data_IF_685704769305
#
_entry.id   IF_685704769305
#
_cell.length_a   1.000
_cell.length_b   1.000
_cell.length_c   1.000
_cell.angle_alpha   90.00
_cell.angle_beta   90.00
_cell.angle_gamma   90.00
#
_symmetry.space_group_name_H-M   'P 1'
#
loop_
_entity.id
_entity.type
_entity.pdbx_description
1 polymer ?
#
# COMPACT_ATOMS: atom_id res chain seq x y z
N UNK A 1 -22.16 -30.54 -45.84
CA UNK A 1 -20.64 -31.13 -46.30
C UNK A 1 -18.80 -31.05 -45.95
N UNK A 2 -18.66 -31.90 -44.99
CA UNK A 2 -17.07 -32.14 -44.91
C UNK A 2 -16.36 -31.52 -44.21
N UNK A 3 -16.08 -31.46 -42.88
CA UNK A 3 -14.84 -31.64 -42.13
C UNK A 3 -13.46 -31.46 -42.94
N UNK A 4 -12.20 -30.58 -42.67
CA UNK A 4 -10.64 -31.60 -42.45
C UNK A 4 -10.39 -30.58 -41.56
N UNK A 5 -9.76 -31.63 -40.38
CA UNK A 5 -8.60 -31.40 -39.57
C UNK A 5 -6.85 -31.69 -40.25
N UNK A 6 -6.14 -30.82 -39.84
CA UNK A 6 -4.96 -31.60 -40.00
C UNK A 6 -3.98 -30.61 -38.71
N UNK A 7 -3.04 -31.64 -37.68
CA UNK A 7 -2.13 -31.30 -36.86
C UNK A 7 -1.30 -31.85 -37.47
N UNK A 8 0.32 -31.41 -36.02
CA UNK A 8 1.26 -31.42 -36.15
C UNK A 8 2.59 -31.32 -37.57
N UNK A 9 3.40 -30.74 -37.51
CA UNK A 9 5.02 -31.66 -37.45
C UNK A 9 5.58 -30.08 -36.38
N UNK A 10 6.23 -30.42 -35.37
CA UNK A 10 7.38 -31.19 -35.16
C UNK A 10 9.04 -30.90 -35.48
N UNK A 11 9.15 -30.55 -35.05
CA UNK A 11 10.71 -29.70 -35.07
C UNK A 11 11.54 -29.34 -34.47
N UNK A 12 12.39 -29.98 -33.55
CA UNK A 12 13.41 -29.91 -32.38
C UNK A 12 14.78 -29.45 -33.35
N UNK A 13 14.85 -28.00 -32.84
CA UNK A 13 16.90 -27.66 -33.15
C UNK A 13 17.47 -27.39 -31.48
N UNK A 14 18.41 -28.00 -31.44
CA UNK A 14 19.04 -27.58 -30.53
C UNK A 14 20.18 -26.60 -30.72
N UNK A 15 20.56 -25.87 -29.64
CA UNK A 15 21.82 -25.59 -29.40
C UNK A 15 22.49 -24.82 -30.81
N UNK A 16 22.76 -23.65 -30.94
CA UNK A 16 24.21 -23.10 -30.96
C UNK A 16 24.38 -21.91 -30.38
N UNK A 17 25.03 -22.31 -29.41
CA UNK A 17 26.57 -21.61 -28.71
C UNK A 17 26.88 -20.97 -29.66
N UNK A 18 26.69 -19.33 -29.83
CA UNK A 18 28.34 -18.52 -30.86
C UNK A 18 27.59 -16.97 -30.18
N UNK A 19 28.51 -16.80 -29.19
CA UNK A 19 29.69 -15.22 -29.25
C UNK A 19 28.68 -14.64 -29.89
N UNK A 20 28.26 -13.22 -28.30
CA UNK A 20 27.75 -11.56 -28.59
C UNK A 20 28.69 -10.56 -29.73
N UNK A 21 27.42 -10.24 -29.99
CA UNK A 21 27.86 -8.67 -30.59
C UNK A 21 26.80 -7.76 -30.18
N UNK A 22 28.14 -6.93 -28.99
CA UNK A 22 27.56 -5.50 -28.27
C UNK A 22 27.66 -4.84 -29.62
N UNK A 23 26.59 -3.97 -29.13
CA UNK A 23 25.45 -3.07 -29.46
C UNK A 23 26.51 -1.54 -28.78
N UNK A 24 27.34 -0.98 -29.54
CA UNK A 24 28.33 0.54 -28.68
C UNK A 24 27.64 1.54 -29.13
N UNK A 25 27.15 2.19 -27.76
CA UNK A 25 27.12 3.89 -27.47
C UNK A 25 27.46 4.01 -25.91
N UNK A 26 28.84 4.98 -26.29
CA UNK A 26 29.85 5.22 -25.10
C UNK A 26 29.84 5.01 -23.60
N UNK A 27 31.32 4.50 -23.53
CA UNK A 27 32.20 5.28 -22.69
C UNK A 27 31.90 4.85 -21.00
N UNK A 28 31.18 3.48 -20.67
CA UNK A 28 30.69 2.98 -19.38
C UNK A 28 31.39 1.85 -19.53
N UNK A 29 32.57 1.26 -19.19
CA UNK A 29 32.71 0.25 -18.37
C UNK A 29 31.82 -0.46 -17.98
N UNK A 30 31.24 -1.60 -18.80
CA UNK A 30 30.41 -2.77 -18.65
C UNK A 30 30.85 -3.53 -17.56
N UNK A 31 30.60 -2.86 -16.34
CA UNK A 31 30.47 -4.48 -15.07
C UNK A 31 30.43 -6.10 -15.33
N UNK A 32 31.44 -6.77 -15.67
CA UNK A 32 30.54 -7.83 -15.71
C UNK A 32 29.99 -8.44 -14.52
N UNK A 33 29.06 -9.43 -14.65
CA UNK A 33 27.99 -10.08 -13.94
C UNK A 33 29.01 -10.79 -12.78
N UNK A 34 30.44 -11.02 -12.58
CA UNK A 34 31.11 -11.61 -11.73
C UNK A 34 31.75 -10.19 -10.69
N UNK A 35 32.17 -9.29 -11.60
CA UNK A 35 32.27 -8.21 -10.74
C UNK A 35 31.57 -7.41 -9.84
N UNK A 36 30.03 -7.53 -10.35
CA UNK A 36 28.99 -7.30 -10.05
C UNK A 36 28.73 -8.05 -8.29
N UNK A 37 28.67 -9.49 -8.62
CA UNK A 37 28.86 -10.83 -7.51
C UNK A 37 29.25 -10.62 -6.71
N UNK A 38 30.87 -10.00 -6.93
CA UNK A 38 31.63 -9.92 -6.12
C UNK A 38 31.57 -8.81 -5.29
N UNK A 39 31.26 -7.74 -5.90
CA UNK A 39 30.60 -6.79 -4.62
C UNK A 39 29.66 -6.52 -4.14
N UNK A 40 28.78 -7.73 -4.47
CA UNK A 40 27.70 -7.58 -3.91
C UNK A 40 28.07 -8.55 -2.44
N UNK A 41 29.06 -9.19 -2.63
CA UNK A 41 29.42 -10.38 -1.37
C UNK A 41 30.51 -9.76 -0.91
N UNK A 42 31.02 -8.45 -1.19
CA UNK A 42 31.90 -7.85 -0.28
C UNK A 42 31.37 -6.89 0.60
N UNK A 43 29.93 -6.65 0.67
CA UNK A 43 28.89 -6.19 1.59
C UNK A 43 28.09 -7.52 2.70
N UNK A 44 29.04 -8.50 2.76
CA UNK A 44 28.38 -10.02 3.21
C UNK A 44 28.41 -9.32 4.79
N UNK A 45 29.50 -8.88 5.60
CA UNK A 45 29.64 -8.36 6.60
C UNK A 45 28.69 -6.97 7.48
N UNK A 46 28.81 -5.92 6.53
CA UNK A 46 28.05 -4.79 6.78
C UNK A 46 26.54 -5.70 7.30
N UNK A 47 26.23 -6.24 5.95
CA UNK A 47 24.92 -6.94 6.25
C UNK A 47 24.40 -7.33 7.49
N UNK A 48 25.59 -8.61 7.91
CA UNK A 48 25.49 -9.02 8.91
C UNK A 48 25.83 -8.09 10.35
N UNK A 49 26.40 -6.93 9.86
CA UNK A 49 26.30 -5.74 11.28
C UNK A 49 25.00 -5.23 11.36
N UNK A 50 24.15 -4.81 10.13
CA UNK A 50 22.98 -4.28 10.52
C UNK A 50 21.99 -5.60 10.91
N UNK A 51 21.81 -6.40 10.49
CA UNK A 51 21.35 -7.31 10.90
C UNK A 51 21.19 -7.76 12.23
N UNK A 52 22.46 -7.69 12.80
CA UNK A 52 22.84 -7.96 14.24
C UNK A 52 22.90 -7.35 15.00
N UNK A 53 23.18 -5.71 14.89
CA UNK A 53 22.55 -4.71 15.41
C UNK A 53 20.71 -4.64 15.69
N UNK A 54 20.18 -4.80 14.23
CA UNK A 54 18.35 -5.14 14.63
C UNK A 54 17.76 -6.29 14.65
N UNK A 55 18.21 -7.25 15.25
CA UNK A 55 17.69 -8.63 15.05
C UNK A 55 18.42 -9.12 17.03
N UNK A 56 19.50 -8.55 17.57
CA UNK A 56 19.91 -9.17 18.74
C UNK A 56 21.02 -8.04 19.61
N UNK A 57 20.89 -6.62 18.76
CA UNK A 57 21.59 -5.73 19.41
C UNK A 57 20.85 -4.68 19.81
N UNK A 58 21.32 -3.42 20.10
CA UNK A 58 20.60 -2.59 21.39
C UNK A 58 19.31 -2.00 20.59
N UNK A 59 19.04 -2.28 18.87
CA UNK A 59 18.66 -1.74 18.34
C UNK A 59 17.39 -2.61 18.42
N UNK A 60 17.06 -3.96 19.06
CA UNK A 60 16.17 -4.76 19.27
C UNK A 60 14.87 -4.62 19.56
N UNK A 61 13.65 -4.59 18.93
CA UNK A 61 12.37 -4.43 18.88
C UNK A 61 12.20 -2.32 18.56
N UNK A 62 13.36 -1.83 18.05
CA UNK A 62 13.06 -0.45 18.90
C UNK A 62 11.61 0.15 17.26
N UNK A 63 11.86 -0.64 15.91
CA UNK A 63 10.70 -0.12 15.19
C UNK A 63 9.37 -0.35 15.47
N UNK A 64 9.23 -1.93 16.22
CA UNK A 64 8.35 -2.22 17.09
C UNK A 64 7.53 -0.96 17.97
N UNK A 65 8.55 -0.58 18.90
CA UNK A 65 8.37 0.07 20.41
C UNK A 65 7.83 1.45 19.63
N UNK A 66 8.47 2.14 18.69
CA UNK A 66 8.18 3.27 17.91
C UNK A 66 6.99 3.32 17.17
N UNK A 67 6.65 2.10 16.47
CA UNK A 67 5.48 2.03 15.95
C UNK A 67 4.25 2.00 17.09
N UNK A 68 3.95 1.31 17.65
CA UNK A 68 3.37 0.64 19.05
C UNK A 68 3.05 2.51 20.09
N UNK A 69 3.79 2.92 20.06
CA UNK A 69 3.99 4.28 20.81
C UNK A 69 2.99 5.62 19.76
N UNK A 70 3.58 5.81 18.48
CA UNK A 70 3.07 6.31 17.68
C UNK A 70 1.03 5.93 17.27
N UNK A 71 0.82 4.57 17.49
CA UNK A 71 0.17 4.06 16.84
C UNK A 71 -0.89 4.43 18.65
N UNK A 72 -0.50 3.94 19.49
CA UNK A 72 -1.22 4.54 21.00
C UNK A 72 -1.61 5.77 21.26
N UNK A 73 -0.48 6.75 20.55
CA UNK A 73 -0.99 8.08 21.03
C UNK A 73 -1.40 9.25 20.18
N UNK A 74 -1.36 8.32 19.04
CA UNK A 74 -1.89 9.56 17.67
C UNK A 74 -3.02 8.94 17.51
N UNK A 75 -3.15 7.20 16.96
CA UNK A 75 -4.09 6.85 16.78
C UNK A 75 -4.65 6.79 15.15
N UNK A 76 -5.48 6.56 14.19
CA UNK A 76 -5.66 6.90 12.94
C UNK A 76 -5.31 7.82 12.43
N UNK A 77 -5.15 8.01 10.71
CA UNK A 77 -4.32 9.25 10.32
C UNK A 77 -4.78 9.09 9.38
N UNK A 78 -6.06 9.81 8.99
CA UNK A 78 -6.54 10.20 8.18
C UNK A 78 -6.03 11.17 7.23
N UNK A 79 -6.28 11.12 5.85
CA UNK A 79 -6.34 12.44 4.95
C UNK A 79 -7.10 13.56 5.63
N UNK A 80 -6.36 14.76 5.73
CA UNK A 80 -6.96 16.23 6.40
C UNK A 80 -7.24 16.05 7.98
N UNK A 81 -6.84 15.23 8.41
CA UNK A 81 -7.09 14.85 9.47
C UNK A 81 -6.30 15.53 10.71
N UNK A 82 -6.33 16.31 11.85
CA UNK A 82 -5.61 16.90 12.70
C UNK A 82 -4.48 15.54 13.17
N UNK A 83 -4.74 14.24 13.30
CA UNK A 83 -4.12 12.78 13.46
C UNK A 83 -2.72 12.95 12.54
N UNK A 84 -3.38 12.91 11.16
CA UNK A 84 -2.29 12.85 10.09
C UNK A 84 -1.10 14.12 10.60
N UNK A 85 -1.54 15.39 10.55
CA UNK A 85 -0.64 16.48 10.67
C UNK A 85 0.02 16.24 12.57
N UNK A 86 0.05 15.79 13.24
CA UNK A 86 0.09 15.24 14.31
C UNK A 86 1.60 14.32 14.22
N UNK A 87 1.13 13.36 13.77
CA UNK A 87 2.01 12.40 13.15
C UNK A 87 3.44 13.03 12.35
N UNK A 88 2.78 13.85 11.26
CA UNK A 88 3.96 14.23 10.27
C UNK A 88 5.23 14.88 11.13
N UNK A 89 4.36 15.97 12.23
CA UNK A 89 5.19 16.47 13.06
C UNK A 89 6.19 15.54 13.99
N UNK A 90 5.46 14.74 14.54
CA UNK A 90 6.00 14.04 15.38
C UNK A 90 7.52 12.99 14.59
N UNK A 91 7.22 12.39 12.91
CA UNK A 91 7.71 12.14 12.98
C UNK A 91 8.65 12.68 12.23
N UNK A 92 8.75 14.24 11.64
CA UNK A 92 10.00 15.01 11.16
C UNK A 92 10.67 14.89 12.69
N UNK A 93 10.30 15.47 14.24
CA UNK A 93 11.09 15.62 15.11
C UNK A 93 12.17 14.94 15.20
N UNK A 94 11.13 13.26 15.09
CA UNK A 94 12.23 12.01 15.18
C UNK A 94 13.26 11.71 14.86
N UNK A 95 13.08 12.01 13.14
CA UNK A 95 14.16 11.92 11.96
C UNK A 95 15.16 13.25 12.32
N UNK A 96 14.92 14.28 13.33
CA UNK A 96 15.76 14.82 13.18
C UNK A 96 16.68 14.82 14.57
N UNK A 97 15.97 14.36 15.30
CA UNK A 97 16.97 13.60 16.41
C UNK A 97 17.75 12.10 16.45
N UNK A 98 17.25 11.77 15.52
CA UNK A 98 18.06 10.58 15.03
C UNK A 98 19.44 11.31 14.30
N UNK A 99 19.43 12.36 13.79
CA UNK A 99 20.69 13.17 13.49
C UNK A 99 20.78 12.78 11.75
N UNK A 100 19.51 12.32 11.32
CA UNK A 100 19.32 11.86 9.98
C UNK A 100 19.73 13.86 8.74
N UNK A 101 20.04 13.63 7.82
CA UNK A 101 20.46 14.74 6.92
C UNK A 101 19.35 15.16 6.24
N UNK A 102 19.52 16.60 5.94
CA UNK A 102 18.25 17.00 5.10
C UNK A 102 16.77 16.31 5.48
N UNK A 103 16.46 16.63 6.89
CA UNK A 103 15.33 16.63 7.58
C UNK A 103 14.01 17.62 7.27
N UNK A 104 13.30 17.43 6.19
CA UNK A 104 12.44 18.45 5.71
C UNK A 104 11.48 18.31 5.29
N UNK A 105 9.86 19.03 5.05
CA UNK A 105 8.79 19.12 4.95
C UNK A 105 8.25 19.23 3.34
N UNK A 106 7.74 18.34 2.31
CA UNK A 106 7.23 18.70 1.48
C UNK A 106 6.08 18.88 1.33
N UNK A 107 5.71 20.01 0.68
CA UNK A 107 3.65 20.68 0.46
C UNK A 107 3.38 19.35 -0.13
N UNK A 108 2.41 19.24 0.08
CA UNK A 108 1.10 18.57 -0.77
C UNK A 108 -0.34 19.04 -0.19
N UNK A 109 -0.76 18.84 -1.60
CA UNK A 109 -2.14 19.48 -1.44
C UNK A 109 -3.17 18.01 -1.74
N UNK A 110 -3.75 17.76 -0.29
CA UNK A 110 -4.20 16.46 -0.02
C UNK A 110 -6.42 16.21 -0.03
N UNK A 111 -6.69 15.50 -0.27
CA UNK A 111 -8.15 15.37 -0.12
C UNK A 111 -8.72 15.24 1.36
N UNK A 112 -10.20 15.69 1.41
CA UNK A 112 -10.26 15.89 2.90
C UNK A 112 -11.75 15.38 2.69
N UNK A 113 -12.07 14.17 3.40
CA UNK A 113 -12.89 13.44 3.54
C UNK A 113 -13.14 13.15 4.97
N UNK A 114 -15.06 13.03 5.52
CA UNK A 114 -14.86 12.69 6.95
C UNK A 114 -16.30 11.63 6.99
N UNK A 115 -15.81 10.42 7.63
CA UNK A 115 -17.14 9.77 7.30
C UNK A 115 -18.26 10.03 8.04
N UNK A 116 -18.29 10.74 9.29
CA UNK A 116 -19.29 11.05 9.94
C UNK A 116 -20.58 9.74 10.62
N UNK A 117 -21.02 10.32 11.58
CA UNK A 117 -21.84 8.64 11.46
C UNK A 117 -22.61 7.88 11.30
N UNK A 118 -22.62 6.40 11.24
CA UNK A 118 -23.53 6.14 10.14
C UNK A 118 -23.98 4.73 10.41
N UNK A 119 -25.24 4.00 10.47
CA UNK A 119 -25.69 2.50 10.72
C UNK A 119 -25.98 2.52 9.70
N UNK A 120 -26.42 0.75 9.34
CA UNK A 120 -27.36 0.63 8.64
C UNK A 120 -28.65 -0.55 9.33
N UNK A 121 -29.95 -0.71 9.45
CA UNK A 121 -30.86 -1.50 9.70
C UNK A 121 -31.48 -2.32 9.01
N UNK A 122 -32.02 -3.53 8.92
CA UNK A 122 -32.75 -4.19 8.09
C UNK A 122 -33.76 -3.90 8.61
N UNK A 123 -35.19 -3.79 8.00
CA UNK A 123 -36.40 -3.23 8.47
C UNK A 123 -37.20 -4.74 8.52
N UNK A 124 -37.23 -5.23 6.88
CA UNK A 124 -37.75 -6.54 6.65
C UNK A 124 -37.05 -7.41 6.02
N UNK A 125 -37.12 -8.51 6.41
CA UNK A 125 -38.36 -9.44 6.87
C UNK A 125 -38.42 -9.16 8.61
N UNK A 126 -37.14 -9.09 9.02
CA UNK A 126 -37.32 -8.87 10.76
C UNK A 126 -36.37 -7.55 10.91
N UNK A 127 -36.24 -7.07 12.40
CA UNK A 127 -35.20 -6.09 12.78
C UNK A 127 -33.75 -6.99 12.68
N UNK A 128 -32.81 -6.28 12.12
CA UNK A 128 -31.34 -6.30 12.22
C UNK A 128 -30.52 -5.32 12.21
N UNK A 129 -29.70 -5.22 13.12
CA UNK A 129 -28.76 -4.14 13.07
C UNK A 129 -27.38 -4.69 12.03
N UNK A 130 -26.84 -4.29 11.18
CA UNK A 130 -26.41 -4.39 9.73
C UNK A 130 -24.59 -3.52 10.51
N UNK A 131 -23.86 -4.68 9.93
CA UNK A 131 -22.73 -3.76 10.57
C UNK A 131 -22.00 -2.99 8.76
N UNK A 132 -21.61 -1.55 9.35
CA UNK A 132 -21.45 -1.13 7.75
C UNK A 132 -19.99 -0.27 8.22
N UNK A 133 -19.71 -0.05 6.82
CA UNK A 133 -18.58 0.92 7.01
C UNK A 133 -18.37 1.73 5.55
N UNK A 134 -18.50 2.60 5.97
CA UNK A 134 -18.73 3.58 4.67
C UNK A 134 -17.41 3.56 3.81
N UNK A 135 -17.20 4.16 2.71
CA UNK A 135 -16.45 3.90 1.83
C UNK A 135 -15.56 5.44 1.92
N UNK A 136 -14.36 4.99 1.60
CA UNK A 136 -13.58 6.79 1.77
C UNK A 136 -14.28 7.12 -0.12
N UNK A 137 -14.50 8.56 0.26
CA UNK A 137 -14.94 9.34 -0.64
C UNK A 137 -16.35 9.39 -1.18
N UNK A 138 -17.29 8.12 -0.35
CA UNK A 138 -18.70 8.36 -0.67
C UNK A 138 -19.24 9.55 0.02
N UNK A 139 -20.03 9.33 -0.36
CA UNK A 139 -21.22 10.78 -0.09
C UNK A 139 -22.16 10.04 1.04
N UNK A 140 -22.34 11.31 1.65
CA UNK A 140 -23.23 11.47 2.59
C UNK A 140 -25.20 10.46 2.08
N UNK A 141 -25.72 10.16 2.99
CA UNK A 141 -27.24 10.30 2.76
C UNK A 141 -28.13 11.45 3.18
N UNK A 142 -29.19 11.81 2.22
CA UNK A 142 -30.06 12.67 3.02
C UNK A 142 -30.36 12.21 4.66
N UNK A 143 -30.47 13.37 4.93
CA UNK A 143 -30.57 13.72 6.85
C UNK A 143 -31.80 12.78 7.60
N UNK A 144 -33.08 11.88 6.70
CA UNK A 144 -33.58 11.05 7.00
C UNK A 144 -32.82 9.69 6.25
N UNK A 145 -32.51 9.48 6.12
CA UNK A 145 -31.98 8.04 5.43
C UNK A 145 -32.36 8.28 4.29
N UNK A 146 -32.04 6.50 3.52
CA UNK A 146 -32.69 6.25 2.37
C UNK A 146 -33.07 4.61 2.85
N UNK A 147 -34.48 4.70 2.58
CA UNK A 147 -35.28 3.46 3.24
C UNK A 147 -35.49 2.60 1.94
N UNK A 148 -35.04 1.55 1.47
CA UNK A 148 -35.30 1.41 0.36
C UNK A 148 -35.36 -0.44 -0.06
N UNK A 149 -36.12 -1.17 -0.83
CA UNK A 149 -35.51 -2.19 -0.76
C UNK A 149 -34.39 -3.10 -1.77
N UNK A 150 -33.83 -4.05 -0.99
CA UNK A 150 -32.80 -4.61 -1.64
C UNK A 150 -32.46 -5.46 -2.47
N UNK A 151 -31.89 -5.22 -3.84
CA UNK A 151 -30.99 -6.23 -4.96
C UNK A 151 -29.94 -6.43 -4.12
N UNK A 152 -29.84 -7.83 -4.68
CA UNK A 152 -28.30 -8.90 -4.03
C UNK A 152 -28.33 -9.20 -4.99
N UNK A 153 -26.92 -9.20 -5.52
CA UNK A 153 -26.55 -9.42 -6.74
C UNK A 153 -24.66 -10.02 -6.64
N UNK A 154 -24.11 -10.92 -7.27
CA UNK A 154 -23.27 -11.21 -6.98
C UNK A 154 -22.13 -10.86 -8.26
N UNK A 155 -22.06 -9.96 -9.40
CA UNK A 155 -21.21 -9.58 -10.33
C UNK A 155 -21.77 -8.22 -11.04
N UNK A 156 -21.52 -7.32 -11.09
CA UNK A 156 -21.66 -6.07 -11.81
C UNK A 156 -22.48 -6.70 -13.43
N UNK A 157 -22.08 -8.03 -13.77
CA UNK A 157 -22.70 -8.70 -15.13
C UNK A 157 -24.37 -8.86 -14.86
N UNK A 158 -23.90 -9.58 -13.60
CA UNK A 158 -25.56 -9.96 -13.21
C UNK A 158 -26.52 -8.43 -12.90
N UNK A 159 -25.98 -7.60 -12.25
CA UNK A 159 -26.73 -5.99 -12.32
C UNK A 159 -27.24 -5.75 -13.44
N UNK A 160 -26.72 -5.47 -14.12
CA UNK A 160 -26.71 -4.98 -16.07
C UNK A 160 -27.92 -5.96 -15.99
N UNK A 161 -27.67 -7.19 -16.30
CA UNK A 161 -28.63 -8.63 -16.82
C UNK A 161 -30.04 -8.31 -15.98
N UNK A 162 -30.17 -8.04 -14.22
CA UNK A 162 -31.20 -7.26 -13.45
C UNK A 162 -31.23 -5.79 -13.30
N UNK A 163 -30.86 -4.85 -14.42
CA UNK A 163 -30.62 -3.64 -14.47
C UNK A 163 -32.28 -2.89 -13.97
N UNK A 164 -33.39 -3.69 -14.59
CA UNK A 164 -34.79 -3.48 -14.40
C UNK A 164 -35.07 -3.39 -13.27
N UNK A 165 -34.56 -4.29 -12.26
CA UNK A 165 -35.04 -4.53 -11.10
C UNK A 165 -34.07 -3.58 -10.16
N UNK A 166 -33.12 -2.77 -10.32
CA UNK A 166 -32.37 -2.34 -9.73
C UNK A 166 -32.80 -0.52 -9.14
N UNK A 167 -33.67 -0.05 -9.95
CA UNK A 167 -34.56 1.10 -10.63
C UNK A 167 -34.79 0.88 -8.55
N UNK A 168 -34.53 2.62 -8.16
CA UNK A 168 -35.22 2.62 -6.14
C UNK A 168 -34.60 2.30 -5.59
N UNK A 169 -33.64 1.38 -5.83
CA UNK A 169 -33.24 -0.18 -4.26
C UNK A 169 -32.18 0.17 -4.25
N UNK A 170 -31.53 -0.13 -2.87
CA UNK A 170 -30.16 -0.56 -2.25
C UNK A 170 -29.78 -2.05 -3.15
N UNK A 171 -28.19 -1.56 -3.83
CA UNK A 171 -28.03 -3.17 -4.62
C UNK A 171 -26.76 -2.84 -3.11
N UNK A 172 -26.85 -4.46 -2.90
CA UNK A 172 -25.91 -5.67 -2.48
C UNK A 172 -25.05 -6.13 -3.04
N UNK A 173 -23.72 -6.17 -2.91
CA UNK A 173 -23.28 -6.88 -3.80
C UNK A 173 -22.23 -8.29 -3.21
N UNK A 174 -22.65 -8.83 -3.22
CA UNK A 174 -22.35 -10.49 -2.64
C UNK A 174 -21.27 -11.47 -3.38
N UNK A 175 -20.27 -10.65 -3.56
CA UNK A 175 -19.38 -11.24 -4.20
C UNK A 175 -18.18 -11.65 -3.34
N UNK A 176 -17.83 -13.34 -3.91
CA UNK A 176 -17.19 -13.91 -3.51
C UNK A 176 -15.51 -13.93 -3.47
N UNK A 177 -14.79 -13.38 -2.20
CA UNK A 177 -13.85 -13.20 -2.26
C UNK A 177 -12.41 -13.85 -2.91
N UNK A 178 -12.10 -13.53 -4.12
CA UNK A 178 -10.61 -14.75 -5.22
C UNK A 178 -9.82 -14.30 -4.34
N UNK A 179 -9.17 -12.64 -4.38
CA UNK A 179 -8.42 -12.15 -4.18
C UNK A 179 -8.23 -10.84 -4.34
N UNK A 180 -7.40 -10.13 -3.36
CA UNK A 180 -7.78 -8.81 -3.26
C UNK A 180 -7.62 -7.97 -4.67
N UNK A 181 -6.89 -8.03 -5.60
CA UNK A 181 -6.49 -7.08 -6.79
C UNK A 181 -7.89 -7.69 -7.82
N UNK A 182 -8.27 -8.56 -7.50
CA UNK A 182 -10.06 -9.04 -8.29
C UNK A 182 -11.11 -8.62 -7.85
N UNK A 183 -11.02 -8.90 -6.33
CA UNK A 183 -12.58 -8.71 -5.33
C UNK A 183 -12.31 -7.07 -5.29
N UNK A 184 -11.16 -6.36 -4.94
CA UNK A 184 -11.34 -5.13 -4.74
C UNK A 184 -12.08 -4.10 -5.66
N UNK A 185 -12.22 -4.38 -6.95
CA UNK A 185 -13.30 -3.38 -8.05
C UNK A 185 -14.58 -3.03 -7.34
N UNK A 186 -14.84 -4.12 -6.76
CA UNK A 186 -16.29 -3.96 -6.13
C UNK A 186 -16.59 -2.72 -4.90
N UNK A 187 -15.36 -2.61 -4.70
CA UNK A 187 -14.96 -1.57 -3.54
C UNK A 187 -15.15 0.06 -3.86
N UNK A 188 -14.08 0.13 -5.48
CA UNK A 188 -14.08 0.98 -5.99
C UNK A 188 -14.94 1.87 -6.74
N UNK A 189 -15.81 0.75 -7.82
CA UNK A 189 -16.71 0.96 -8.29
C UNK A 189 -18.44 0.53 -8.21
N UNK A 190 -18.07 0.15 -7.28
CA UNK A 190 -19.66 -0.67 -7.17
C UNK A 190 -20.56 0.78 -6.87
N UNK A 191 -20.71 1.82 -6.56
CA UNK A 191 -21.56 2.86 -6.39
C UNK A 191 -21.53 3.56 -7.82
N UNK A 192 -20.59 3.69 -9.07
CA UNK A 192 -20.72 4.03 -9.88
C UNK A 192 -21.77 2.59 -11.01
N UNK A 193 -21.12 1.45 -10.87
CA UNK A 193 -22.17 0.51 -11.61
C UNK A 193 -23.55 0.45 -11.33
N UNK A 194 -23.97 0.72 -9.67
CA UNK A 194 -25.28 1.14 -9.40
C UNK A 194 -26.11 2.22 -9.86
N UNK A 195 -25.43 2.97 -10.04
CA UNK A 195 -25.97 4.29 -10.27
C UNK A 195 -26.31 4.37 -11.69
N UNK A 196 -25.21 3.79 -12.56
CA UNK A 196 -26.07 3.76 -13.79
C UNK A 196 -27.42 2.70 -14.12
N UNK A 197 -28.06 1.98 -13.22
CA UNK A 197 -28.69 1.25 -13.44
C UNK A 197 -30.12 1.75 -12.43
N UNK A 198 -29.56 3.32 -11.70
CA UNK A 198 -31.48 3.85 -10.95
C UNK A 198 -30.89 3.59 -9.70
N UNK A 199 -29.82 2.67 -8.95
CA UNK A 199 -29.91 2.36 -7.34
C UNK A 199 -29.76 3.34 -6.92
N UNK A 200 -30.29 3.75 -5.30
CA UNK A 200 -30.54 5.00 -4.39
C UNK A 200 -29.25 4.90 -3.77
N UNK A 201 -28.39 3.49 -3.24
CA UNK A 201 -27.06 3.19 -2.55
C UNK A 201 -26.53 1.95 -3.01
N UNK A 202 -25.59 1.90 -3.03
CA UNK A 202 -24.79 0.18 -2.92
C UNK A 202 -24.44 0.11 -1.62
N UNK A 203 -24.06 -1.66 -1.23
CA UNK A 203 -23.71 -1.63 0.24
C UNK A 203 -22.39 -3.26 -0.32
N UNK A 204 -21.33 -3.23 0.06
CA UNK A 204 -20.34 -4.18 -0.63
C UNK A 204 -20.09 -5.42 0.55
N UNK A 205 -20.15 -6.21 0.18
CA UNK A 205 -19.86 -7.68 0.94
C UNK A 205 -18.14 -6.76 0.96
N UNK A 206 -17.73 -7.08 2.21
CA UNK A 206 -16.07 -6.80 2.69
C UNK A 206 -15.42 -7.41 2.37
N UNK A 207 -14.29 -6.89 1.56
CA UNK A 207 -13.50 -7.33 0.51
C UNK A 207 -12.21 -8.34 1.16
N UNK A 208 -12.87 -9.49 1.68
CA UNK A 208 -11.93 -10.24 2.61
C UNK A 208 -12.32 -11.98 2.58
N UNK A 209 -11.25 -12.38 2.60
CA UNK A 209 -11.27 -14.06 2.58
C UNK A 209 -12.21 -14.84 3.72
N UNK A 210 -11.13 -13.69 5.22
CA UNK A 210 -12.19 -14.20 6.14
C UNK A 210 -13.15 -12.99 6.97
N UNK A 211 -13.66 -13.07 7.77
CA UNK A 211 -14.32 -12.33 8.25
C UNK A 211 -14.79 -12.51 9.88
N UNK A 212 -15.16 -11.58 10.69
CA UNK A 212 -15.02 -11.40 12.06
C UNK A 212 -15.99 -10.85 12.95
N UNK A 213 -17.50 -10.45 11.76
CA UNK A 213 -18.40 -9.47 12.04
C UNK A 213 -17.91 -8.11 11.39
N UNK A 214 -16.42 -7.75 11.04
CA UNK A 214 -15.92 -6.60 10.75
C UNK A 214 -16.06 -6.21 9.65
N UNK A 215 -16.66 -4.95 9.22
CA UNK A 215 -16.47 -4.62 7.49
C UNK A 215 -15.37 -3.70 7.04
N UNK A 216 -15.26 -3.69 6.26
CA UNK A 216 -13.56 -3.17 6.07
C UNK A 216 -13.97 -1.59 4.70
N UNK A 217 -13.35 -0.35 5.11
CA UNK A 217 -13.20 -0.01 4.15
C UNK A 217 -12.14 0.38 3.30
N UNK A 218 -12.37 1.68 2.47
CA UNK A 218 -11.30 1.81 1.26
C UNK A 218 -11.82 2.84 0.23
N UNK A 219 -11.03 3.02 -0.31
CA UNK A 219 -11.03 4.05 -1.21
C UNK A 219 -12.10 3.42 -2.38
N UNK A 220 -13.47 4.79 -2.62
CA UNK A 220 -14.15 3.99 -3.80
C UNK A 220 -14.01 5.17 -4.70
N UNK A 221 -14.17 5.31 -5.94
CA UNK A 221 -14.36 6.45 -7.08
C UNK A 221 -15.63 6.64 -7.86
N UNK A 222 -15.62 7.71 -7.54
CA UNK A 222 -16.91 8.49 -8.81
C UNK A 222 -16.67 8.53 -10.52
N UNK A 223 -17.60 8.48 -11.09
CA UNK A 223 -17.47 8.66 -12.02
C UNK A 223 -17.81 10.06 -12.85
N UNK A 224 -17.40 10.72 -13.98
CA UNK A 224 -18.13 12.07 -14.33
C UNK A 224 -19.25 11.35 -14.81
N UNK A 225 -20.30 12.45 -14.78
CA UNK A 225 -21.43 12.12 -15.78
C UNK A 225 -22.35 10.92 -15.09
N UNK A 226 -22.03 10.23 -13.85
CA UNK A 226 -22.61 9.41 -13.06
C UNK A 226 -23.34 10.10 -11.97
N UNK A 227 -24.64 9.68 -11.77
CA UNK A 227 -25.06 10.30 -10.40
C UNK A 227 -24.56 10.00 -8.92
N UNK A 228 -23.69 10.77 -8.08
CA UNK A 228 -23.40 10.19 -6.96
C UNK A 228 -24.04 9.58 -6.17
N UNK A 229 -23.79 8.24 -5.62
CA UNK A 229 -25.02 7.42 -4.55
C UNK A 229 -23.91 7.03 -3.22
N UNK A 230 -24.78 7.15 -1.95
CA UNK A 230 -23.97 6.23 -1.06
C UNK A 230 -23.47 4.91 -1.01
N UNK A 231 -22.61 5.27 -0.64
CA UNK A 231 -21.89 3.81 -0.62
C UNK A 231 -21.07 3.05 0.81
N UNK A 232 -20.99 1.89 1.38
CA UNK A 232 -20.64 1.04 2.29
C UNK A 232 -20.18 0.31 2.19
N UNK A 233 -19.37 -0.99 2.61
CA UNK A 233 -19.43 -2.23 2.97
C UNK A 233 -19.84 -2.38 4.13
N UNK A 234 -20.35 -3.70 3.93
CA UNK A 234 -20.97 -4.64 5.41
C UNK A 234 -20.30 -5.52 5.30
N UNK A 235 -20.34 -6.23 6.29
CA UNK A 235 -19.43 -7.75 6.67
C UNK A 235 -20.35 -9.18 5.62
N UNK A 236 -19.07 -10.03 5.78
CA UNK A 236 -19.69 -11.25 4.86
C UNK A 236 -21.02 -11.57 5.40
N UNK A 237 -21.04 -11.63 6.83
CA UNK A 237 -21.97 -12.18 6.99
C UNK A 237 -23.75 -11.59 6.85
N UNK A 238 -23.65 -10.21 6.99
CA UNK A 238 -24.67 -10.13 6.51
C UNK A 238 -25.02 -10.15 5.01
N UNK A 239 -23.91 -10.17 4.01
CA UNK A 239 -24.37 -9.97 2.77
C UNK A 239 -24.43 -11.39 2.54
N UNK A 240 -24.22 -12.22 2.77
CA UNK A 240 -24.60 -13.92 2.75
C UNK A 240 -25.82 -14.30 3.08
N UNK A 241 -26.29 -13.64 4.52
CA UNK A 241 -27.26 -14.09 5.00
C UNK A 241 -28.63 -13.03 4.00
N UNK A 242 -28.36 -12.45 4.05
CA UNK A 242 -28.84 -11.31 2.48
C UNK A 242 -29.20 -11.84 1.58
N UNK A 243 -28.23 -12.41 0.76
CA UNK A 243 -28.45 -14.21 -0.53
C UNK A 243 -29.06 -14.46 0.17
N UNK A 244 -29.10 -15.46 1.06
CA UNK A 244 -29.80 -16.44 1.04
C UNK A 244 -31.37 -15.94 1.39
N UNK A 245 -31.48 -15.16 1.84
CA UNK A 245 -33.19 -14.43 1.85
C UNK A 245 -33.48 -14.39 0.57
N UNK A 246 -33.13 -13.69 -0.39
CA UNK A 246 -33.22 -13.12 -1.78
C UNK A 246 -33.25 -14.50 -2.30
N UNK A 247 -32.74 -15.26 -2.32
CA UNK A 247 -32.98 -16.33 -3.17
C UNK A 247 -33.83 -17.56 -2.64
N UNK A 248 -34.77 -17.28 -1.53
CA UNK A 248 -35.96 -17.46 -1.02
C UNK A 248 -37.30 -16.65 -1.18
N UNK A 249 -37.09 -15.82 -2.28
CA UNK A 249 -37.78 -14.73 -2.26
C UNK A 249 -38.38 -14.09 -1.47
N UNK A 250 -37.67 -13.86 -0.46
CA UNK A 250 -37.84 -13.02 0.47
C UNK A 250 -37.79 -11.40 1.02
N UNK A 251 -38.48 -10.83 0.19
CA UNK A 251 -38.25 -9.19 0.56
C UNK A 251 -37.30 -8.52 1.70
N UNK A 252 -36.33 -7.72 1.23
CA UNK A 252 -35.78 -7.11 2.02
C UNK A 252 -35.47 -5.87 1.90
N UNK A 253 -35.67 -4.65 3.20
CA UNK A 253 -35.89 -3.38 3.00
C UNK A 253 -34.81 -3.42 4.13
N UNK A 254 -33.62 -2.23 3.80
CA UNK A 254 -33.19 -1.33 5.30
C UNK A 254 -33.30 -0.01 4.74
N UNK A 255 -33.46 0.45 6.02
CA UNK A 255 -32.66 1.91 6.29
C UNK A 255 -31.46 2.39 6.49
N UNK A 256 -30.67 2.95 5.56
CA UNK A 256 -29.36 3.41 5.67
C UNK A 256 -29.39 4.98 5.91
N UNK A 257 -28.19 4.88 6.96
CA UNK A 257 -27.82 6.46 7.28
C UNK A 257 -26.63 6.64 7.01
N UNK A 258 -25.94 7.79 6.20
CA UNK A 258 -24.44 7.55 6.27
C UNK A 258 -24.21 9.68 6.71
N UNK A 259 -23.63 9.78 7.39
CA UNK A 259 -23.38 11.44 7.65
C UNK A 259 -21.92 11.96 7.23
N UNK A 260 -21.49 11.42 6.05
CA UNK A 260 -20.61 11.37 5.32
C UNK A 260 -20.05 12.38 4.73
N UNK A 261 -18.90 13.67 4.43
CA UNK A 261 -18.65 15.10 3.59
C UNK A 261 -17.37 14.91 3.48
N UNK A 262 -17.55 15.42 2.43
CA UNK A 262 -16.17 16.17 1.45
C UNK A 262 -16.07 17.19 1.60
N UNK A 263 -15.14 18.34 1.82
CA UNK A 263 -14.55 19.13 2.02
C UNK A 263 -13.48 19.48 0.86
N UNK A 264 -13.38 20.62 0.50
CA UNK A 264 -12.45 21.67 -0.10
C UNK A 264 -10.88 20.45 0.22
N UNK A 265 -10.52 20.38 -0.36
CA UNK A 265 -8.73 19.81 -0.62
C UNK A 265 -7.89 21.09 0.68
N UNK A 266 -6.83 20.05 1.64
CA UNK A 266 -6.54 20.46 2.24
C UNK A 266 -4.90 20.61 1.95
N UNK A 267 -3.82 21.77 2.63
CA UNK A 267 -2.55 21.84 2.65
C UNK A 267 -1.96 20.58 3.83
N UNK A 268 -1.32 20.08 3.29
CA UNK A 268 -0.44 18.78 4.30
C UNK A 268 0.90 18.53 3.80
N UNK A 269 1.93 17.51 4.68
CA UNK A 269 3.08 17.66 3.64
C UNK A 269 3.75 16.12 3.70
N UNK A 270 4.46 15.24 2.43
CA UNK A 270 5.51 14.64 2.91
C UNK A 270 6.47 14.57 3.78
N UNK A 271 7.36 13.50 4.82
CA UNK A 271 8.19 13.88 5.36
C UNK A 271 9.41 13.25 4.53
N UNK A 272 10.43 13.77 4.56
CA UNK A 272 11.57 13.50 3.86
C UNK A 272 13.08 13.89 5.15
N UNK A 273 13.49 12.27 4.51
CA UNK A 273 15.15 12.71 5.65
C UNK A 273 15.86 11.58 4.48
N UNK A 274 17.40 11.90 4.47
CA UNK A 274 18.23 11.40 4.27
C UNK A 274 19.98 11.14 4.82
N UNK A 275 20.44 9.77 4.09
CA UNK A 275 21.81 10.17 4.82
C UNK A 275 22.36 9.96 3.20
N UNK A 276 23.56 11.15 3.27
CA UNK A 276 24.13 11.71 2.00
C UNK A 276 24.93 10.26 1.55
N UNK A 277 25.10 10.11 0.19
CA UNK A 277 26.18 9.00 -0.19
C UNK A 277 27.54 9.54 -0.25
N UNK A 278 28.35 8.73 0.04
CA UNK A 278 29.78 9.26 -0.05
C UNK A 278 30.60 9.49 -1.39
N UNK A 279 29.61 8.34 -2.99
CA UNK A 279 30.39 8.30 -3.50
C UNK A 279 29.77 9.22 -5.19
N UNK A 280 28.42 8.94 -4.96
CA UNK A 280 27.83 9.33 -6.15
C UNK A 280 26.25 10.40 -5.09
N UNK A 281 26.83 11.19 -4.34
CA UNK A 281 25.50 11.95 -3.47
C UNK A 281 24.56 12.09 -4.27
N UNK A 282 24.84 12.69 -5.80
CA UNK A 282 23.27 13.13 -6.63
C UNK A 282 22.70 11.72 -7.01
N UNK A 283 23.04 10.43 -6.55
CA UNK A 283 22.11 9.32 -6.73
C UNK A 283 21.30 9.05 -5.81
N UNK A 284 19.95 9.12 -6.07
CA UNK A 284 19.01 8.72 -4.59
C UNK A 284 18.80 7.36 -4.81
N UNK A 285 18.48 6.72 -3.67
CA UNK A 285 17.69 5.49 -3.59
C UNK A 285 17.08 5.74 -2.36
N UNK A 286 15.32 4.82 -2.78
CA UNK A 286 14.40 5.85 -2.60
C UNK A 286 14.04 4.92 -1.06
N UNK A 287 13.65 4.76 -0.06
CA UNK A 287 13.04 3.61 1.17
C UNK A 287 11.67 4.72 1.66
N UNK A 288 11.00 3.77 1.78
CA UNK A 288 9.46 4.23 2.16
C UNK A 288 8.53 3.49 2.62
N UNK A 289 7.53 4.22 3.01
CA UNK A 289 5.86 4.07 3.53
C UNK A 289 5.45 5.13 3.37
N UNK A 290 4.11 4.92 3.59
CA UNK A 290 2.81 5.63 3.89
C UNK A 290 2.41 6.29 5.38
N UNK A 291 2.44 7.62 5.93
CA UNK A 291 2.00 8.03 7.06
C UNK A 291 0.44 8.10 7.51
N UNK A 292 -0.56 8.02 6.42
CA UNK A 292 -1.66 8.26 6.56
C UNK A 292 -2.38 6.50 7.22
N UNK A 293 -3.58 6.67 6.94
CA UNK A 293 -4.43 5.28 7.62
C UNK A 293 -5.46 5.38 7.37
N UNK A 294 -6.85 4.61 7.26
CA UNK A 294 -7.81 4.64 7.47
C UNK A 294 -8.38 4.96 8.57
N UNK A 295 -8.79 5.67 9.20
CA UNK A 295 -9.81 6.02 10.33
C UNK A 295 -10.64 5.56 10.98
N UNK A 296 -10.84 4.48 10.98
CA UNK A 296 -11.65 3.06 11.74
C UNK A 296 -10.21 2.14 12.61
N UNK A 297 -9.28 1.60 12.44
CA UNK A 297 -7.80 1.14 13.11
C UNK A 297 -7.17 2.17 13.93
N UNK A 298 -5.99 1.37 13.51
CA UNK A 298 -4.63 2.54 14.24
C UNK A 298 -3.79 3.08 13.43
N UNK A 299 -3.84 2.16 12.30
CA UNK A 299 -2.59 2.33 10.83
C UNK A 299 -1.68 1.78 11.13
N UNK A 300 -1.44 0.34 11.91
CA UNK A 300 -0.18 -0.26 12.65
C UNK A 300 0.40 -1.09 11.37
N UNK A 301 -0.55 -2.05 10.62
CA UNK A 301 0.24 -2.53 9.44
C UNK A 301 -0.02 -1.81 8.55
N UNK A 302 -1.01 -0.73 8.06
CA UNK A 302 -1.18 -0.29 6.61
C UNK A 302 -1.08 1.19 7.06
N UNK A 303 -0.28 1.86 6.82
CA UNK A 303 1.27 1.55 6.13
C UNK A 303 2.32 1.59 7.51
N UNK A 304 1.67 1.54 8.96
CA UNK A 304 2.84 2.31 10.19
C UNK A 304 3.77 1.03 9.93
N UNK A 305 3.74 -0.40 9.63
CA UNK A 305 5.25 -1.15 9.66
C UNK A 305 6.01 -0.59 8.40
N UNK A 306 5.45 -0.40 7.29
CA UNK A 306 6.18 0.03 6.00
C UNK A 306 7.05 1.45 6.68
N UNK A 307 5.91 2.05 6.84
CA UNK A 307 6.91 3.35 7.23
C UNK A 307 8.06 3.20 7.94
N UNK A 308 7.43 2.65 9.32
CA UNK A 308 8.77 2.77 10.69
C UNK A 308 9.98 1.65 10.55
N UNK A 309 9.65 0.45 9.32
CA UNK A 309 10.83 0.02 8.74
C UNK A 309 11.50 0.63 7.92
N UNK A 310 10.94 1.46 6.99
CA UNK A 310 11.75 2.25 6.18
C UNK A 310 12.51 3.67 6.59
N UNK A 311 12.41 4.13 7.93
CA UNK A 311 12.77 5.08 8.93
C UNK A 311 13.54 4.15 9.64
N UNK A 312 13.81 2.70 10.50
CA UNK A 312 14.52 2.01 10.87
C UNK A 312 15.46 1.66 9.77
N UNK A 313 15.66 1.45 8.92
CA UNK A 313 16.20 0.85 7.56
C UNK A 313 17.39 2.29 8.41
N UNK A 314 17.22 3.54 7.69
CA UNK A 314 18.40 4.43 8.01
C UNK A 314 18.80 4.71 9.04
N UNK A 315 18.17 4.71 10.54
CA UNK A 315 18.41 4.97 11.67
C UNK A 315 19.82 3.60 12.24
N UNK A 316 19.51 2.79 11.29
CA UNK A 316 19.88 1.53 11.80
C UNK A 316 21.37 2.01 11.04
N UNK A 317 21.65 2.26 9.91
CA UNK A 317 23.00 2.84 8.82
C UNK A 317 23.55 3.80 9.55
N UNK A 318 22.90 5.11 10.31
CA UNK A 318 23.32 5.91 11.06
C UNK A 318 24.02 5.53 12.13
N UNK A 319 23.61 4.47 13.24
CA UNK A 319 23.61 3.99 14.41
C UNK A 319 25.39 3.17 14.42
N UNK A 320 25.24 2.66 12.91
CA UNK A 320 26.63 1.91 12.70
C UNK A 320 27.81 2.40 11.88
N UNK A 321 27.45 4.36 12.08
CA UNK A 321 28.29 5.20 11.07
C UNK A 321 28.68 4.79 9.94
N UNK A 322 27.60 3.81 9.07
CA UNK A 322 27.94 3.57 7.66
C UNK A 322 27.72 4.34 6.85
N UNK A 323 28.62 4.52 5.69
CA UNK A 323 28.12 5.36 4.74
C UNK A 323 27.38 4.99 3.50
N UNK A 324 26.75 4.91 2.79
CA UNK A 324 26.01 4.60 1.17
C UNK A 324 26.90 5.24 0.21
N UNK A 325 27.25 4.60 -0.77
CA UNK A 325 27.70 4.93 -2.18
C UNK A 325 27.53 6.18 -2.48
N UNK A 326 25.68 5.64 -2.74
CA UNK A 326 24.41 6.86 -2.86
C UNK A 326 23.80 7.34 -1.75
N UNK A 327 22.76 8.53 -1.66
CA UNK A 327 22.51 9.04 -1.06
C UNK A 327 21.09 7.96 -0.42
N UNK A 328 21.05 7.92 0.50
CA UNK A 328 19.52 7.11 0.44
C UNK A 328 18.70 8.02 1.23
N UNK A 329 17.44 7.93 0.61
CA UNK A 329 16.10 9.32 0.89
C UNK A 329 14.67 8.03 1.33
N UNK A 330 14.65 8.56 2.65
CA UNK A 330 13.06 8.43 3.00
C UNK A 330 12.50 9.72 3.08
N UNK A 331 10.98 8.83 2.39
CA UNK A 331 10.34 9.53 2.41
C UNK A 331 8.98 8.91 2.83
N UNK A 332 8.13 9.42 3.65
CA UNK A 332 6.79 9.16 4.52
C UNK A 332 5.80 10.02 3.92
N UNK A 333 5.03 9.24 2.74
CA UNK A 333 3.85 9.74 1.93
C UNK A 333 2.81 10.06 2.81
N UNK A 334 1.85 10.78 2.32
CA UNK A 334 0.51 11.37 2.68
C UNK A 334 -0.36 11.26 1.41
N UNK A 335 -1.90 10.82 2.13
CA UNK A 335 -2.93 10.64 1.67
C UNK A 335 -2.39 9.39 0.21
N UNK A 336 -1.67 8.23 0.67
CA UNK A 336 -1.23 7.04 -0.20
C UNK A 336 -3.37 6.42 -0.53
N UNK A 337 -3.72 6.64 0.93
CA UNK A 337 -4.83 5.63 1.04
C UNK A 337 -6.30 6.32 0.17
N UNK A 338 -6.00 7.89 -0.66
CA UNK A 338 -6.89 7.99 -1.25
C UNK A 338 -6.14 8.50 -2.85
N UNK A 339 -5.45 7.64 -3.07
CA UNK A 339 -4.79 7.32 -4.22
C UNK A 339 -3.88 7.50 -4.88
N UNK A 340 -2.30 7.09 -3.63
CA UNK A 340 -1.31 7.65 -3.77
C UNK A 340 -0.95 9.38 -4.02
N UNK A 341 -1.58 10.29 -3.40
CA UNK A 341 -1.40 11.73 -3.77
C UNK A 341 -0.24 12.35 -3.42
N UNK A 342 0.52 11.84 -2.31
CA UNK A 342 1.53 12.52 -1.69
C UNK A 342 2.79 12.46 -2.84
N UNK A 343 2.81 10.75 -2.68
CA UNK A 343 3.80 10.32 -3.87
C UNK A 343 4.24 10.86 -5.53
N UNK A 344 2.31 10.80 -5.72
CA UNK A 344 2.25 11.58 -7.12
C UNK A 344 2.82 13.26 -6.92
N UNK A 345 2.50 14.23 -6.19
CA UNK A 345 3.13 15.39 -6.44
C UNK A 345 4.64 15.25 -6.55
N UNK A 346 5.08 14.23 -5.30
CA UNK A 346 6.67 14.31 -5.30
C UNK A 346 6.72 14.16 -6.36
N UNK A 347 6.24 13.31 -7.39
CA UNK A 347 7.12 12.36 -8.85
C UNK A 347 7.03 13.96 -9.27
N UNK A 348 5.73 14.47 -8.92
CA UNK A 348 6.00 15.61 -10.43
C UNK A 348 6.67 16.55 -10.11
N UNK A 349 6.58 17.00 -8.80
CA UNK A 349 8.00 18.35 -8.36
C UNK A 349 9.14 17.91 -8.58
N UNK A 350 9.85 16.71 -8.33
CA UNK A 350 11.04 16.35 -9.03
C UNK A 350 11.17 15.63 -10.51
N UNK A 351 10.37 15.23 -11.23
CA UNK A 351 10.86 14.91 -12.26
C UNK A 351 11.88 15.41 -12.97
N UNK A 352 11.80 16.80 -13.11
CA UNK A 352 12.61 18.19 -14.01
C UNK A 352 14.07 18.10 -13.16
N UNK A 353 13.88 17.92 -11.99
CA UNK A 353 15.30 18.61 -11.45
C UNK A 353 16.19 17.06 -11.00
N UNK A 354 15.21 16.54 -11.29
CA UNK A 354 16.04 14.72 -10.36
C UNK A 354 15.73 13.96 -11.30
N UNK A 355 15.80 13.74 -12.93
CA UNK A 355 15.37 13.14 -14.29
C UNK A 355 15.88 11.09 -13.98
N UNK A 356 16.89 11.20 -12.71
CA UNK A 356 16.98 9.66 -12.24
C UNK A 356 15.96 9.59 -11.83
N UNK A 357 14.60 9.99 -10.97
CA UNK A 357 13.88 9.60 -10.10
C UNK A 357 12.79 8.92 -11.29
N UNK A 358 12.53 9.58 -12.38
CA UNK A 358 12.23 8.97 -13.41
C UNK A 358 12.93 7.67 -14.21
N UNK A 359 13.84 7.06 -13.85
CA UNK A 359 14.55 6.15 -14.18
C UNK A 359 15.44 4.86 -13.44
N UNK A 360 15.18 5.12 -11.80
CA UNK A 360 15.95 4.10 -10.76
C UNK A 360 14.85 4.10 -9.49
N UNK A 361 14.04 4.62 -9.61
CA UNK A 361 12.67 4.81 -8.68
C UNK A 361 12.50 3.33 -8.02
N UNK A 362 13.82 2.68 -6.88
CA UNK A 362 12.99 1.21 -6.37
C UNK A 362 12.32 2.02 -5.25
N UNK A 363 10.73 1.76 -4.94
CA UNK A 363 10.03 2.03 -4.19
C UNK A 363 9.65 0.18 -3.20
N UNK A 364 10.86 0.36 -2.51
CA UNK A 364 10.31 -0.35 -1.25
C UNK A 364 9.02 0.14 -0.74
N UNK A 365 8.10 -0.27 -0.82
CA UNK A 365 6.97 0.12 -0.08
C UNK A 365 6.16 -1.33 0.59
N UNK A 366 6.18 -1.46 2.08
CA UNK A 366 5.64 -2.62 2.36
C UNK A 366 4.62 -2.36 2.55
N UNK A 367 3.25 -2.53 1.68
CA UNK A 367 1.81 -2.70 2.10
C UNK A 367 1.33 -4.26 2.08
N UNK A 368 0.77 -4.49 3.30
CA UNK A 368 0.14 -5.74 3.39
C UNK A 368 1.09 -7.25 3.87
N UNK A 369 1.86 -7.32 4.79
CA UNK A 369 2.24 -8.39 5.48
C UNK A 369 1.07 -9.59 5.76
N UNK A 370 -0.13 -9.02 5.87
CA UNK A 370 -1.59 -9.89 5.88
C UNK A 370 -1.72 -11.24 4.68
N UNK A 371 -0.83 -11.18 3.88
CA UNK A 371 -0.75 -12.30 2.85
C UNK A 371 -0.28 -13.49 2.77
N UNK A 372 0.43 -13.46 3.52
CA UNK A 372 1.21 -14.66 3.97
C UNK A 372 0.95 -15.67 5.14
N UNK A 373 0.31 -16.87 4.72
CA UNK A 373 -0.19 -17.55 5.65
C UNK A 373 0.81 -18.48 5.76
N UNK A 374 1.47 -18.32 7.17
CA UNK A 374 2.76 -19.58 7.38
C UNK A 374 2.40 -20.24 9.01
N UNK A 375 2.28 -21.22 9.01
CA UNK A 375 1.04 -21.43 10.53
C UNK A 375 2.20 -22.46 11.74
N UNK A 376 2.68 -21.61 11.91
CA UNK A 376 3.76 -21.57 12.98
C UNK A 376 4.03 -19.77 13.79
N UNK A 377 3.28 -19.33 14.23
CA UNK A 377 3.89 -17.92 14.63
C UNK A 377 4.01 -18.46 16.38
N UNK A 378 5.42 -18.37 16.68
CA UNK A 378 5.95 -17.37 18.55
C UNK A 378 7.34 -16.99 18.00
N UNK A 379 8.12 -16.96 17.38
CA UNK A 379 9.06 -16.16 17.30
C UNK A 379 9.56 -15.72 16.04
N UNK A 380 9.23 -15.21 14.79
CA UNK A 380 9.19 -15.00 13.64
C UNK A 380 8.92 -13.33 13.33
N UNK A 381 8.98 -12.38 13.29
CA UNK A 381 8.78 -10.81 12.86
C UNK A 381 10.04 -9.77 12.86
N UNK A 382 11.16 -10.52 12.28
CA UNK A 382 12.18 -9.85 12.27
C UNK A 382 13.33 -9.99 11.33
N UNK A 383 13.19 -11.62 11.76
CA UNK A 383 14.45 -12.42 10.57
C UNK A 383 14.14 -12.04 9.88
N UNK A 384 12.42 -12.72 9.38
CA UNK A 384 11.77 -12.22 8.16
C UNK A 384 11.52 -11.05 7.36
N UNK A 385 11.58 -10.11 8.10
CA UNK A 385 11.90 -9.09 7.35
C UNK A 385 13.52 -8.73 6.97
N UNK A 386 14.39 -9.01 7.16
CA UNK A 386 15.83 -8.95 6.88
C UNK A 386 15.74 -10.29 5.52
N UNK A 387 15.34 -11.51 5.78
CA UNK A 387 15.30 -12.59 4.87
C UNK A 387 14.40 -11.81 3.61
N UNK A 388 13.21 -11.27 3.83
CA UNK A 388 12.30 -10.35 3.22
C UNK A 388 12.67 -9.61 2.15
N UNK A 389 13.80 -8.64 2.57
CA UNK A 389 14.88 -7.92 2.18
C UNK A 389 15.64 -8.70 1.05
N UNK A 390 15.65 -10.22 1.13
CA UNK A 390 16.71 -10.81 -0.08
C UNK A 390 16.05 -11.68 -0.75
N UNK A 391 15.06 -12.51 -0.05
CA UNK A 391 13.94 -13.71 -0.70
C UNK A 391 13.07 -13.53 -1.05
N UNK A 392 12.27 -12.23 -1.11
CA UNK A 392 10.81 -12.21 -1.35
C UNK A 392 11.27 -11.48 -2.73
N UNK A 393 12.38 -11.42 -2.49
CA UNK A 393 12.71 -10.68 -4.25
C UNK A 393 12.43 -11.71 -5.27
N UNK A 394 12.44 -12.89 -4.91
CA UNK A 394 11.98 -13.84 -5.93
C UNK A 394 10.39 -14.28 -6.13
N UNK A 395 9.45 -13.63 -5.61
CA UNK A 395 7.92 -13.95 -5.81
C UNK A 395 7.28 -12.73 -6.48
N UNK A 396 7.12 -11.70 -6.16
CA UNK A 396 6.93 -10.33 -7.05
C UNK A 396 7.10 -10.19 -8.40
N UNK A 397 8.91 -10.26 -8.59
CA UNK A 397 9.32 -10.13 -10.09
C UNK A 397 8.33 -10.99 -11.23
N UNK A 398 7.98 -11.76 -10.69
CA UNK A 398 7.30 -13.18 -11.44
C UNK A 398 6.06 -13.35 -12.43
N UNK A 399 5.25 -11.95 -11.72
CA UNK A 399 3.57 -12.11 -11.78
C UNK A 399 3.78 -10.50 -11.97
N UNK A 400 4.39 -9.45 -12.76
CA UNK A 400 3.54 -8.51 -13.44
C UNK A 400 4.39 -7.82 -13.92
N UNK A 401 6.03 -7.90 -14.60
CA UNK A 401 6.43 -7.48 -15.37
C UNK A 401 7.34 -8.78 -15.68
N UNK A 402 7.68 -9.40 -16.89
CA UNK A 402 8.52 -9.99 -17.67
C UNK A 402 9.86 -9.53 -17.40
N UNK A 403 11.18 -9.74 -17.04
CA UNK A 403 12.49 -9.80 -17.10
C UNK A 403 13.36 -10.30 -15.91
N UNK A 404 14.04 -11.19 -16.31
CA UNK A 404 14.55 -11.67 -15.18
C UNK A 404 16.53 -11.12 -15.25
N UNK A 405 16.58 -10.20 -15.59
CA UNK A 405 17.98 -9.66 -15.83
C UNK A 405 18.51 -8.16 -15.01
N UNK A 406 16.96 -7.47 -14.18
CA UNK A 406 17.20 -6.36 -13.29
C UNK A 406 17.58 -6.72 -11.81
N UNK A 407 17.34 -7.81 -10.94
CA UNK A 407 17.82 -8.52 -9.70
C UNK A 407 19.22 -8.35 -8.81
N UNK A 408 19.84 -8.75 -10.78
CA UNK A 408 21.43 -8.72 -9.85
C UNK A 408 22.06 -6.91 -9.86
N UNK A 409 21.28 -5.77 -10.18
CA UNK A 409 21.62 -4.74 -10.29
C UNK A 409 21.37 -4.32 -8.55
N UNK A 410 20.79 -4.73 -7.64
CA UNK A 410 19.77 -4.09 -6.53
C UNK A 410 21.27 -3.87 -5.60
N UNK A 411 21.85 -4.93 -5.04
CA UNK A 411 23.43 -5.25 -4.43
C UNK A 411 24.33 -4.80 -4.70
N UNK A 412 24.38 -4.02 -5.86
CA UNK A 412 25.73 -3.58 -6.52
C UNK A 412 25.49 -2.06 -6.17
N UNK A 413 24.31 -1.30 -6.16
CA UNK A 413 24.28 0.03 -5.79
C UNK A 413 24.45 0.64 -4.50
N UNK A 414 24.07 0.04 -3.46
CA UNK A 414 24.25 0.62 -2.24
C UNK A 414 25.37 0.90 -1.48
N UNK A 415 26.44 0.33 -1.53
CA UNK A 415 27.75 -0.33 -1.38
C UNK A 415 28.25 0.55 -0.11
N UNK A 416 28.27 0.36 0.77
CA UNK A 416 28.80 0.66 1.96
C UNK A 416 30.62 1.20 2.11
N UNK A 417 30.88 2.21 2.73
CA UNK A 417 32.28 2.31 3.41
C UNK A 417 32.26 2.74 4.53
N UNK A 418 33.40 2.34 5.85
CA UNK A 418 33.43 2.76 7.21
C UNK A 418 34.08 3.73 7.08
N UNK A 419 33.65 5.20 7.81
CA UNK A 419 34.77 6.04 7.94
C UNK A 419 36.05 6.25 9.13
N UNK A 420 37.00 6.24 8.76
CA UNK A 420 38.20 5.90 9.95
C UNK A 420 37.83 7.36 10.81
N UNK A 421 37.86 6.64 12.41
CA UNK A 421 38.31 8.39 12.92
C UNK A 421 39.74 8.17 13.42
N UNK A 422 39.99 9.53 12.96
CA UNK A 422 40.86 9.99 13.42
C UNK A 422 40.63 11.52 14.07
N UNK A 423 40.51 11.95 15.32
CA UNK A 423 40.41 13.05 16.01
C UNK A 423 39.51 13.08 17.37
N UNK A 424 40.32 12.24 18.39
CA UNK A 424 40.21 12.98 19.90
C UNK A 424 41.04 11.58 20.67
N UNK A 425 42.26 11.85 21.29
CA UNK A 425 42.86 12.02 22.04
C UNK A 425 43.74 12.74 22.20
N UNK A 426 43.40 13.67 23.46
CA UNK A 426 44.36 14.92 24.67
C UNK A 426 43.37 15.34 25.26
N UNK A 427 43.59 14.47 26.47
CA UNK A 427 43.49 14.87 28.12
C UNK A 427 42.84 13.26 28.91
N UNK A 428 43.98 13.39 29.49
CA UNK A 428 44.34 13.10 30.36
C UNK A 428 45.45 12.28 31.05
N UNK A 429 46.00 13.50 31.83
CA UNK A 429 46.84 13.02 33.10
C UNK A 429 46.16 13.38 34.37
#
# INVERSE_FOLDING_TARGET
MKFLIFAFFGGAHLLSLCSGKAIYKNGISKRTFQEIKEEIASYGDVAKAIINLAVYGKAQNRSYERLALLVDTVGPRLSGSKNLEKAIQIMYQNLQQDGLENVHLEPVRIPHWERGEESAVMLEPRIHKIAILGLGSSIGTPPEGITAEVLVVTSFDELQRRASEARGKIVVYNQPYINYSRTVQYRTQGAVEAAKVGALASLIRSVASLSIYSPHTGIQEYQDGVPEIPTACITVEDAEMMSRMASRGIKIVIQLKMGAKTYPDTDSFNTVAEITGSKYPEQVVLVSGHLDSWDVGQGAMDDGGGAFISWEALSLIKDLGLRPKRTLRLVLWTAEEQGGVGAFQYYQLHKVTQPWIAKHLYILEETNLASLNYPNQRRVSFVNCVYVIFDLFFFFFFFFWGGCLDFLYFLVETGFHRVSQDGLDLLTS
#
